data_IF_704012330982
#
_entry.id   IF_704012330982
#
_cell.length_a   1.000
_cell.length_b   1.000
_cell.length_c   1.000
_cell.angle_alpha   90.00
_cell.angle_beta   90.00
_cell.angle_gamma   90.00
#
_symmetry.space_group_name_H-M   'P 1'
#
loop_
_entity.id
_entity.type
_entity.pdbx_description
1 polymer ?
#
# COMPACT_ATOMS: atom_id res chain seq x y z
N UNK A 1 -7.04 6.50 -18.54
CA UNK A 1 -7.97 7.60 -17.85
C UNK A 1 -9.52 6.54 -16.49
N UNK A 2 -10.27 5.96 -17.75
CA UNK A 2 -11.20 5.03 -16.90
C UNK A 2 -10.40 3.82 -15.46
N UNK A 3 -8.94 2.90 -15.80
CA UNK A 3 -8.49 2.44 -15.10
C UNK A 3 -7.97 3.18 -14.24
N UNK A 4 -7.37 4.45 -14.16
CA UNK A 4 -6.89 5.41 -13.24
C UNK A 4 -8.33 5.82 -12.15
N UNK A 5 -9.26 5.95 -12.54
CA UNK A 5 -10.36 6.59 -11.64
C UNK A 5 -10.72 5.63 -10.79
N UNK A 6 -11.01 4.53 -11.77
CA UNK A 6 -11.29 2.81 -10.96
C UNK A 6 -10.47 2.90 -9.69
N UNK A 7 -9.32 2.58 -9.85
CA UNK A 7 -8.09 2.47 -8.82
C UNK A 7 -8.14 3.24 -7.61
N UNK A 8 -8.02 4.68 -7.95
CA UNK A 8 -8.28 6.21 -6.68
C UNK A 8 -9.59 5.72 -6.15
N UNK A 9 -10.41 5.15 -6.67
CA UNK A 9 -11.65 4.86 -6.00
C UNK A 9 -11.81 4.31 -5.27
N UNK A 10 -11.61 3.18 -5.53
CA UNK A 10 -11.44 1.72 -4.70
C UNK A 10 -9.95 2.37 -3.72
N UNK A 11 -9.09 2.86 -3.77
CA UNK A 11 -8.25 3.48 -3.08
C UNK A 11 -8.57 3.81 -1.76
N UNK A 12 -9.27 4.76 -2.68
CA UNK A 12 -10.07 6.35 -1.52
C UNK A 12 -10.98 5.15 -0.64
N UNK A 13 -11.77 4.59 -1.24
CA UNK A 13 -12.63 3.84 -0.08
C UNK A 13 -12.62 3.17 0.65
N UNK A 14 -11.46 2.39 0.40
CA UNK A 14 -10.76 0.96 0.98
C UNK A 14 -10.07 1.91 1.99
N UNK A 15 -8.79 2.52 2.29
CA UNK A 15 -8.55 3.63 3.09
C UNK A 15 -9.68 3.95 4.19
N UNK A 16 -10.59 4.84 3.53
CA UNK A 16 -11.77 5.22 4.17
C UNK A 16 -12.38 4.18 4.95
N UNK A 17 -12.82 3.35 4.94
CA UNK A 17 -13.50 1.89 5.58
C UNK A 17 -12.44 1.42 6.48
N UNK A 18 -11.37 1.29 6.01
CA UNK A 18 -10.57 1.12 6.84
C UNK A 18 -9.78 1.70 8.26
N UNK A 19 -9.81 2.98 8.30
CA UNK A 19 -9.53 4.15 8.79
C UNK A 19 -10.67 3.81 9.93
N UNK A 20 -11.86 3.35 10.02
CA UNK A 20 -13.11 3.99 10.73
C UNK A 20 -13.51 2.31 11.33
N UNK A 21 -13.25 0.79 11.15
CA UNK A 21 -13.73 0.02 11.31
C UNK A 21 -12.55 -1.03 11.43
N UNK A 22 -11.97 -0.64 10.29
CA UNK A 22 -10.42 -1.86 10.56
C UNK A 22 -10.99 -3.36 9.57
N UNK A 23 -12.16 -3.19 9.46
CA UNK A 23 -12.76 -4.29 8.82
C UNK A 23 -13.12 -3.87 6.87
N UNK A 24 -12.28 -4.60 6.11
CA UNK A 24 -12.54 -4.30 4.63
C UNK A 24 -13.30 -6.11 3.96
N UNK A 25 -14.71 -5.79 2.95
CA UNK A 25 -14.77 -6.64 2.67
C UNK A 25 -14.30 -6.99 1.33
N UNK A 26 -14.39 -8.74 1.49
CA UNK A 26 -13.56 -8.50 0.01
C UNK A 26 -14.47 -8.58 -1.13
N UNK A 27 -15.47 -7.87 -1.03
CA UNK A 27 -16.16 -7.54 -2.38
C UNK A 27 -15.48 -6.42 -2.91
N UNK A 28 -15.09 -5.35 -2.15
CA UNK A 28 -14.95 -4.73 -2.95
C UNK A 28 -13.43 -5.03 -4.16
N UNK A 29 -12.40 -5.85 -3.68
CA UNK A 29 -11.67 -6.41 -4.55
C UNK A 29 -12.65 -7.41 -5.60
N UNK A 30 -13.52 -7.81 -5.50
CA UNK A 30 -14.60 -8.63 -6.51
C UNK A 30 -15.16 -7.65 -7.63
N UNK A 31 -15.44 -6.51 -6.89
CA UNK A 31 -16.03 -5.52 -7.91
C UNK A 31 -15.37 -4.88 -8.56
N UNK A 32 -14.10 -4.19 -8.05
CA UNK A 32 -13.49 -3.42 -8.69
C UNK A 32 -12.28 -4.72 -10.26
N UNK A 33 -11.85 -5.52 -9.12
CA UNK A 33 -11.18 -6.46 -9.73
C UNK A 33 -11.93 -7.24 -11.18
N UNK A 34 -13.61 -7.22 -11.22
CA UNK A 34 -14.21 -7.57 -12.04
C UNK A 34 -14.52 -6.58 -13.11
N UNK A 35 -14.41 -5.36 -12.67
CA UNK A 35 -14.44 -3.84 -13.49
C UNK A 35 -13.39 -4.24 -14.10
N UNK A 36 -12.60 -3.98 -13.57
CA UNK A 36 -10.70 -4.56 -14.49
C UNK A 36 -10.86 -5.46 -14.84
N UNK A 37 -11.56 -6.55 -15.09
CA UNK A 37 -11.16 -7.89 -16.05
C UNK A 37 -12.18 -7.20 -17.25
N UNK A 38 -13.44 -6.51 -16.92
CA UNK A 38 -14.06 -6.55 -18.44
C UNK A 38 -13.49 -5.18 -19.17
N UNK A 39 -12.75 -4.33 -18.49
CA UNK A 39 -11.93 -3.36 -19.21
C UNK A 39 -10.72 -4.13 -20.33
N UNK A 40 -9.95 -5.20 -19.37
CA UNK A 40 -8.98 -6.15 -19.92
C UNK A 40 -9.54 -6.65 -21.05
N UNK A 41 -10.75 -7.91 -21.25
CA UNK A 41 -11.24 -8.38 -22.32
C UNK A 41 -11.62 -7.88 -23.31
N UNK A 42 -12.10 -6.44 -23.36
CA UNK A 42 -12.70 -5.27 -24.29
C UNK A 42 -10.68 -4.66 -24.64
N UNK A 43 -10.04 -4.47 -23.72
CA UNK A 43 -8.85 -3.86 -24.66
C UNK A 43 -8.12 -5.15 -25.54
N UNK A 44 -8.17 -6.15 -24.73
CA UNK A 44 -7.96 -7.78 -25.62
C UNK A 44 -8.77 -7.94 -26.86
N UNK A 45 -9.37 -7.97 -26.98
CA UNK A 45 -10.62 -7.85 -28.40
C UNK A 45 -10.62 -6.57 -29.12
N UNK A 46 -10.08 -5.44 -28.97
CA UNK A 46 -9.56 -4.38 -29.79
C UNK A 46 -8.26 -4.33 -29.77
N UNK A 47 -7.13 -5.49 -29.43
CA UNK A 47 -6.16 -5.80 -30.05
C UNK A 47 -4.72 -4.66 -29.25
N UNK A 48 -5.81 -3.88 -28.32
CA UNK A 48 -4.63 -2.83 -27.47
C UNK A 48 -4.08 -3.28 -25.99
N UNK A 49 -4.34 -4.54 -25.55
CA UNK A 49 -3.93 -4.77 -24.82
C UNK A 49 -3.45 -6.95 -25.06
N UNK A 50 -2.03 -7.41 -24.90
CA UNK A 50 -1.54 -8.72 -25.37
C UNK A 50 -2.25 -8.99 -24.41
N UNK A 51 -3.11 -10.39 -24.38
CA UNK A 51 -3.58 -11.28 -23.67
C UNK A 51 -2.39 -12.03 -22.79
N UNK A 52 -1.72 -12.91 -23.77
CA UNK A 52 -0.56 -13.33 -22.92
C UNK A 52 0.66 -12.15 -21.62
N UNK A 53 0.63 -11.10 -22.28
CA UNK A 53 1.04 -9.83 -21.27
C UNK A 53 0.64 -9.73 -19.58
N UNK A 54 -0.96 -9.51 -20.09
CA UNK A 54 -2.02 -9.05 -19.61
C UNK A 54 -1.81 -10.43 -18.02
N UNK A 55 -1.46 -11.47 -18.45
CA UNK A 55 -2.09 -13.07 -17.95
C UNK A 55 -1.23 -13.13 -16.70
N UNK A 56 0.82 -13.18 -17.93
CA UNK A 56 1.50 -13.25 -17.04
C UNK A 56 1.72 -12.07 -16.23
N UNK A 57 1.92 -10.59 -16.15
CA UNK A 57 1.58 -9.94 -15.17
C UNK A 57 0.78 -10.04 -14.01
N UNK A 58 -0.63 -10.40 -14.33
CA UNK A 58 -1.37 -10.81 -12.78
C UNK A 58 -1.38 -12.20 -12.21
N UNK A 59 -0.44 -13.71 -12.74
CA UNK A 59 0.21 -14.44 -12.66
C UNK A 59 1.18 -14.30 -11.45
N UNK A 60 2.14 -13.30 -12.44
CA UNK A 60 3.29 -12.69 -11.48
C UNK A 60 2.92 -11.81 -10.31
N UNK A 61 2.26 -10.86 -10.36
CA UNK A 61 1.61 -10.34 -9.27
C UNK A 61 1.50 -11.10 -8.35
N UNK A 62 -0.14 -12.22 -8.18
CA UNK A 62 -0.05 -13.36 -7.75
C UNK A 62 0.50 -13.56 -6.52
N UNK A 63 1.56 -14.32 -7.75
CA UNK A 63 2.72 -15.05 -7.17
C UNK A 63 3.37 -14.55 -5.88
N UNK A 64 3.73 -12.94 -6.36
CA UNK A 64 4.45 -12.10 -5.37
C UNK A 64 3.77 -11.78 -4.21
N UNK A 65 2.43 -11.61 -4.22
CA UNK A 65 1.17 -11.50 -2.89
C UNK A 65 1.23 -12.47 -2.08
N UNK A 66 1.19 -13.53 -3.11
CA UNK A 66 1.55 -14.90 -2.04
C UNK A 66 2.55 -15.27 -1.36
N UNK A 67 3.50 -14.59 -1.94
CA UNK A 67 4.78 -14.85 -1.38
C UNK A 67 5.24 -14.20 -0.04
N UNK A 68 4.72 -12.59 -0.37
CA UNK A 68 4.54 -11.35 0.19
C UNK A 68 3.82 -11.84 1.82
N UNK A 69 2.95 -12.37 1.48
CA UNK A 69 1.69 -12.68 2.45
C UNK A 69 2.78 -14.51 3.41
N UNK A 70 3.14 -15.05 3.15
CA UNK A 70 3.55 -16.16 3.06
C UNK A 70 5.02 -15.99 4.31
N UNK A 71 5.59 -14.96 4.14
CA UNK A 71 6.79 -14.07 4.91
C UNK A 71 6.13 -13.16 5.88
N UNK A 72 5.05 -13.04 5.89
CA UNK A 72 4.20 -12.00 6.56
C UNK A 72 4.35 -10.57 6.62
N UNK A 73 4.59 -10.11 5.54
CA UNK A 73 4.65 -8.68 4.76
C UNK A 73 3.25 -8.40 4.36
N UNK A 74 2.63 -9.11 4.04
CA UNK A 74 0.79 -9.14 3.37
C UNK A 74 0.29 -9.36 4.45
N UNK A 75 -1.06 -8.89 4.84
CA UNK A 75 -2.10 -9.75 4.66
C UNK A 75 -3.29 -9.63 4.12
N UNK A 76 -4.49 -10.56 4.14
CA UNK A 76 -5.07 -10.98 3.10
C UNK A 76 -5.99 -9.79 2.07
N UNK A 77 -6.44 -8.89 2.67
CA UNK A 77 -6.40 -7.65 1.99
C UNK A 77 -5.15 -6.74 1.41
N UNK A 78 -4.27 -6.85 1.60
CA UNK A 78 -3.30 -5.77 1.01
C UNK A 78 -2.50 -7.41 -0.37
N UNK A 79 -2.80 -8.30 -0.23
CA UNK A 79 -2.82 -9.24 -1.41
C UNK A 79 -3.45 -9.12 -2.22
N UNK A 80 -4.88 -8.73 -1.73
CA UNK A 80 -6.00 -8.89 -3.06
C UNK A 80 -6.10 -7.56 -3.43
N UNK A 81 -5.25 -6.16 -2.28
CA UNK A 81 -5.23 -5.07 -3.29
C UNK A 81 -4.50 -5.23 -4.39
N UNK A 82 -3.12 -5.96 -3.74
CA UNK A 82 -1.66 -6.09 -4.98
C UNK A 82 -2.39 -6.64 -6.73
N UNK A 83 -2.92 -7.21 -5.90
CA UNK A 83 -3.71 -8.43 -7.85
C UNK A 83 -4.60 -7.47 -8.32
N UNK A 84 -5.85 -7.19 -6.93
CA UNK A 84 -6.87 -6.12 -8.15
C UNK A 84 -5.90 -4.58 -9.17
N UNK A 85 -5.56 -4.35 -8.58
CA UNK A 85 -4.14 -3.55 -8.46
C UNK A 85 -3.41 -3.80 -9.78
N UNK A 86 -2.79 -4.68 -10.09
CA UNK A 86 -2.07 -5.51 -11.21
C UNK A 86 -3.39 -5.88 -12.43
N UNK A 87 -4.58 -6.20 -12.12
CA UNK A 87 -5.77 -6.36 -13.33
C UNK A 87 -5.88 -5.05 -13.79
N UNK A 88 -6.56 -3.91 -12.82
CA UNK A 88 -6.68 -2.64 -13.02
C UNK A 88 -5.46 -2.31 -14.10
N UNK A 89 -3.79 -1.88 -13.39
CA UNK A 89 -3.09 -1.85 -14.45
C UNK A 89 -1.82 -2.54 -14.42
N UNK A 90 -2.24 -3.53 -15.63
CA UNK A 90 -0.90 -4.29 -16.14
C UNK A 90 0.12 -3.45 -17.04
N UNK A 91 -0.11 -2.47 -16.92
CA UNK A 91 1.13 -1.74 -17.89
C UNK A 91 0.98 -0.10 -17.15
N UNK A 92 2.05 0.56 -17.17
CA UNK A 92 1.96 1.82 -17.11
C UNK A 92 0.92 2.70 -17.93
N UNK A 93 -0.21 3.47 -17.12
CA UNK A 93 -1.09 4.49 -17.72
C UNK A 93 -0.30 4.91 -18.59
N UNK A 94 -1.50 5.01 -19.58
CA UNK A 94 -0.82 6.12 -20.83
C UNK A 94 -1.59 7.16 -21.01
N UNK A 95 -0.65 8.42 -21.05
CA UNK A 95 -0.50 9.81 -20.77
C UNK A 95 -0.36 10.29 -19.64
N UNK A 96 0.35 9.33 -18.57
CA UNK A 96 1.24 9.57 -17.39
C UNK A 96 2.65 9.70 -18.13
N UNK A 97 3.32 11.10 -17.69
CA UNK A 97 5.16 10.61 -18.04
C UNK A 97 5.69 10.13 -16.70
N UNK A 98 6.51 9.13 -16.60
CA UNK A 98 7.40 9.11 -15.13
C UNK A 98 7.98 10.43 -14.95
N UNK A 99 8.41 10.35 -13.88
CA UNK A 99 9.52 11.73 -12.95
C UNK A 99 10.42 11.54 -13.40
N UNK A 100 10.84 9.82 -13.51
CA UNK A 100 12.53 10.05 -13.82
C UNK A 100 12.58 9.72 -15.53
N UNK A 101 11.53 9.60 -16.16
CA UNK A 101 11.64 8.67 -17.33
C UNK A 101 11.77 7.32 -17.74
N UNK A 102 11.89 6.53 -16.47
CA UNK A 102 11.97 5.51 -16.59
C UNK A 102 10.62 4.67 -16.54
N UNK A 103 10.14 4.33 -17.39
CA UNK A 103 8.93 3.17 -17.81
C UNK A 103 8.92 1.43 -17.33
N UNK A 104 8.94 0.99 -16.45
CA UNK A 104 8.55 -0.29 -15.66
C UNK A 104 7.84 -1.10 -16.62
N UNK A 105 8.27 -2.15 -17.49
CA UNK A 105 7.04 -3.38 -18.11
C UNK A 105 6.18 -3.94 -17.21
N UNK A 106 7.06 -3.87 -16.29
CA UNK A 106 5.87 -4.81 -14.85
C UNK A 106 5.69 -3.80 -13.92
N UNK A 107 4.54 -2.73 -13.94
CA UNK A 107 3.91 -1.89 -13.56
C UNK A 107 3.84 -1.96 -11.73
N UNK A 108 3.00 -3.38 -11.61
CA UNK A 108 2.64 -3.27 -10.76
C UNK A 108 3.75 -3.64 -9.74
N UNK A 109 4.90 -3.79 -10.00
CA UNK A 109 6.00 -3.42 -9.35
C UNK A 109 6.54 -1.96 -8.86
N UNK A 110 6.19 -1.41 -10.01
CA UNK A 110 6.46 0.39 -9.38
C UNK A 110 5.49 0.62 -8.53
N UNK A 111 4.34 0.16 -8.38
CA UNK A 111 3.24 0.69 -7.27
C UNK A 111 3.70 0.05 -5.94
N UNK A 112 4.22 -1.31 -5.44
CA UNK A 112 4.23 -1.63 -4.38
C UNK A 112 5.54 -1.15 -4.08
N UNK A 113 6.77 -0.65 -5.04
CA UNK A 113 7.89 0.05 -4.85
C UNK A 113 7.84 1.53 -4.13
N UNK A 114 6.60 1.80 -4.80
CA UNK A 114 6.35 3.35 -4.30
C UNK A 114 5.66 3.48 -3.17
N UNK A 115 4.70 2.05 -2.96
CA UNK A 115 4.05 2.09 -1.48
C UNK A 115 5.35 2.20 -0.32
N UNK A 116 6.45 0.84 -0.68
CA UNK A 116 7.05 1.08 0.13
C UNK A 116 8.08 2.69 0.34
N UNK A 117 8.56 2.80 -0.36
CA UNK A 117 8.99 4.33 -0.07
C UNK A 117 7.82 5.39 0.58
N UNK A 118 6.90 5.27 0.47
CA UNK A 118 5.76 6.24 0.95
C UNK A 118 5.78 6.11 2.58
N UNK A 119 5.58 4.34 2.77
CA UNK A 119 5.78 4.07 4.36
C UNK A 119 6.99 4.38 4.71
N UNK A 120 8.10 3.99 4.23
CA UNK A 120 9.13 4.77 4.79
C UNK A 120 9.29 6.46 4.91
N UNK A 121 9.17 6.65 4.30
CA UNK A 121 9.12 8.42 4.05
C UNK A 121 8.00 8.86 5.30
N UNK A 122 6.79 8.11 5.57
CA UNK A 122 6.54 8.56 6.81
C UNK A 122 6.75 7.89 8.35
N UNK A 123 7.58 6.59 8.28
CA UNK A 123 9.04 6.32 9.25
C UNK A 123 9.20 7.72 9.54
N UNK A 124 10.18 8.33 8.61
CA UNK A 124 10.65 9.55 8.85
C UNK A 124 10.24 10.81 9.20
N UNK A 125 9.35 10.98 9.17
CA UNK A 125 8.10 11.93 9.37
C UNK A 125 8.04 11.62 10.96
N UNK A 126 7.48 10.13 11.42
CA UNK A 126 7.48 9.76 12.55
C UNK A 126 8.48 10.09 13.61
N UNK A 127 9.58 9.38 13.50
CA UNK A 127 10.96 10.28 13.45
C UNK A 127 11.60 11.31 14.35
N UNK A 128 11.24 12.40 13.04
CA UNK A 128 11.59 13.73 12.64
C UNK A 128 10.32 14.41 14.13
N UNK A 129 8.95 14.20 14.06
CA UNK A 129 8.33 14.39 15.17
C UNK A 129 8.32 13.75 16.37
N UNK A 130 9.16 12.66 16.56
CA UNK A 130 9.29 12.47 18.24
C UNK A 130 10.51 12.96 18.81
N UNK A 131 11.15 13.57 17.70
CA UNK A 131 12.55 13.92 17.84
C UNK A 131 12.29 15.34 18.23
N UNK A 132 11.61 16.27 17.42
CA UNK A 132 11.36 17.84 17.70
C UNK A 132 9.95 17.61 18.51
N UNK A 133 8.83 16.81 19.09
CA UNK A 133 8.47 17.23 20.75
C UNK A 133 9.53 17.48 21.88
N UNK A 134 9.28 18.70 22.11
CA UNK A 134 9.73 18.62 23.68
C UNK A 134 9.09 17.66 24.94
N UNK A 135 10.22 17.81 25.65
CA UNK A 135 10.18 16.36 26.50
C UNK A 135 10.03 17.50 27.70
N UNK A 136 8.74 17.41 27.71
CA UNK A 136 7.71 17.96 28.90
C UNK A 136 8.16 16.94 30.48
N UNK A 137 8.92 16.97 30.95
CA UNK A 137 9.19 16.39 32.08
C UNK A 137 9.67 14.97 32.03
N UNK A 138 9.70 14.24 30.71
CA UNK A 138 10.31 12.78 30.85
C UNK A 138 11.57 12.36 30.15
N UNK A 139 11.88 11.11 30.38
CA UNK A 139 13.19 11.22 29.11
C UNK A 139 12.59 10.65 27.82
N UNK A 140 13.50 10.49 26.60
CA UNK A 140 12.72 10.01 25.65
C UNK A 140 12.00 8.73 25.32
N UNK A 141 12.51 7.80 26.30
CA UNK A 141 12.43 6.39 26.44
C UNK A 141 11.84 6.36 28.06
N UNK A 142 10.72 6.90 28.41
CA UNK A 142 10.36 6.74 29.58
C UNK A 142 9.12 5.56 29.73
N UNK A 143 9.63 4.61 30.13
CA UNK A 143 8.79 3.23 30.62
C UNK A 143 9.38 2.32 29.31
N UNK A 144 10.43 2.69 28.91
CA UNK A 144 11.60 1.66 27.80
C UNK A 144 12.62 1.55 28.22
N UNK A 145 13.09 1.76 29.74
CA UNK A 145 14.56 1.76 30.32
C UNK A 145 14.96 0.58 30.35
N UNK A 146 14.62 -0.83 30.21
CA UNK A 146 15.10 -2.09 30.48
C UNK A 146 15.14 -2.65 29.15
N UNK A 147 14.43 -1.93 27.89
CA UNK A 147 14.22 -2.63 26.78
C UNK A 147 15.78 -2.32 25.67
N UNK A 148 16.30 -3.12 24.70
CA UNK A 148 17.83 -2.97 24.14
C UNK A 148 17.43 -1.84 23.08
N UNK A 149 18.48 -1.13 22.88
CA UNK A 149 18.83 0.11 22.23
C UNK A 149 17.92 -0.35 20.63
N UNK A 150 17.67 -1.51 19.94
CA UNK A 150 17.16 -1.75 19.20
C UNK A 150 15.78 -1.65 18.87
N UNK A 151 14.82 -1.68 20.23
CA UNK A 151 13.44 -1.49 20.46
C UNK A 151 13.16 0.18 20.35
N UNK A 152 13.88 0.58 21.22
CA UNK A 152 13.93 1.81 21.49
C UNK A 152 13.61 2.74 20.13
N UNK A 153 15.03 2.19 19.18
CA UNK A 153 14.84 2.99 17.38
C UNK A 153 13.36 1.92 16.54
N UNK A 154 13.48 1.02 16.85
CA UNK A 154 11.89 1.17 16.33
C UNK A 154 10.66 1.44 16.80
N UNK A 155 10.49 1.66 18.26
CA UNK A 155 9.80 2.56 18.65
C UNK A 155 9.70 4.10 18.41
N UNK A 156 10.49 4.46 18.36
CA UNK A 156 11.15 6.03 17.34
C UNK A 156 10.64 6.43 16.33
N UNK A 157 10.95 5.55 15.24
CA UNK A 157 10.45 5.65 14.27
C UNK A 157 9.49 4.73 13.62
N UNK A 158 8.54 4.14 14.60
CA UNK A 158 6.98 3.51 13.99
C UNK A 158 6.33 3.82 15.28
N UNK A 159 6.44 4.53 16.06
CA UNK A 159 5.44 4.83 17.74
C UNK A 159 5.07 6.52 17.65
N UNK A 160 3.83 6.10 17.85
CA UNK A 160 3.56 7.76 18.00
C UNK A 160 3.38 7.78 19.81
N UNK A 161 4.22 8.96 19.88
CA UNK A 161 4.09 9.50 21.08
C UNK A 161 2.93 10.34 21.32
N UNK A 162 2.13 10.09 22.52
CA UNK A 162 0.67 10.75 22.88
C UNK A 162 1.01 10.69 24.23
N UNK A 163 0.55 11.65 24.62
CA UNK A 163 0.22 12.07 26.32
C UNK A 163 -0.65 11.07 26.70
N UNK A 164 -0.43 10.44 27.99
CA UNK A 164 -1.69 9.44 28.89
C UNK A 164 -3.11 10.12 28.57
N UNK A 165 -2.47 11.30 28.91
CA UNK A 165 -4.61 12.33 29.20
C UNK A 165 -5.23 11.97 27.76
N UNK A 166 -4.49 11.92 26.57
CA UNK A 166 -5.01 11.84 24.95
C UNK A 166 -5.83 10.61 24.76
N UNK A 167 -5.08 9.69 25.46
CA UNK A 167 -5.69 7.98 25.21
C UNK A 167 -6.86 8.01 25.60
N UNK A 168 -7.94 8.09 24.37
CA UNK A 168 -9.22 7.80 25.11
C UNK A 168 -9.44 6.08 24.82
N UNK A 169 -9.52 5.30 25.63
CA UNK A 169 -9.45 3.91 25.95
C UNK A 169 -11.07 3.75 25.39
N UNK A 170 -10.62 2.53 24.82
CA UNK A 170 -12.55 1.52 23.72
C UNK A 170 -13.68 1.98 24.62
#
# INVERSE_FOLDING_TARGET
TMRVLLSLTMLGYSSWVDLKTRELSDMVWLVFGGLGLIIAVYEVYAGSLSLVWFVAVVLLSAALSLTFSFIGLFWGADALAFITLAILHPFYPKGLEPLFGIISPFFPLTLFSNSVLAGASYSLILLVRNLALPLQDRSLFSGLEHEPIWRKLVVLVTGLRVGIRSVRGP
#
